data_IF_159410556640
#
_entry.id   IF_159410556640
#
_cell.length_a   1.000
_cell.length_b   1.000
_cell.length_c   1.000
_cell.angle_alpha   90.00
_cell.angle_beta   90.00
_cell.angle_gamma   90.00
#
_symmetry.space_group_name_H-M   'P 1'
#
loop_
_entity.id
_entity.type
_entity.pdbx_description
1 polymer ?
#
# COMPACT_ATOMS: atom_id res chain seq x y z
N UNK A 1 -10.10 -9.04 -12.11
CA UNK A 1 -10.44 -7.13 -11.44
C UNK A 1 -9.36 -7.15 -10.31
N UNK A 2 -8.93 -5.49 -10.24
CA UNK A 2 -8.23 -5.79 -9.50
C UNK A 2 -9.12 -5.75 -8.02
N UNK A 3 -8.61 -6.02 -6.86
CA UNK A 3 -9.12 -6.34 -5.43
C UNK A 3 -9.56 -4.51 -4.66
N UNK A 4 -10.53 -4.94 -4.26
CA UNK A 4 -11.12 -3.86 -3.42
C UNK A 4 -10.08 -3.02 -2.10
N UNK A 5 -9.81 -1.69 -2.36
CA UNK A 5 -9.08 -1.39 -1.31
C UNK A 5 -9.73 -0.11 -0.65
N UNK A 6 -10.98 -0.28 -0.44
CA UNK A 6 -12.01 0.27 0.54
C UNK A 6 -11.74 -0.46 1.63
N UNK A 7 -12.57 -0.32 2.64
CA UNK A 7 -12.88 -0.59 4.34
C UNK A 7 -13.14 -2.75 4.07
N UNK A 8 -13.73 -2.61 2.92
CA UNK A 8 -14.20 -4.40 2.91
C UNK A 8 -12.72 -5.22 2.06
N UNK A 9 -11.80 -4.41 1.84
CA UNK A 9 -10.38 -4.90 1.26
C UNK A 9 -9.35 -5.02 2.53
N UNK A 10 -8.06 -5.31 1.93
CA UNK A 10 -7.21 -5.34 3.15
C UNK A 10 -6.30 -4.99 3.55
N UNK A 11 -5.69 -3.70 2.37
CA UNK A 11 -4.52 -3.06 2.17
C UNK A 11 -4.42 -2.17 3.33
N UNK A 12 -5.35 -1.97 3.98
CA UNK A 12 -5.07 -1.33 5.64
C UNK A 12 -4.05 -2.29 6.31
N UNK A 13 -3.62 -3.77 6.09
CA UNK A 13 -3.04 -4.36 6.41
C UNK A 13 -1.65 -4.35 6.49
N UNK A 14 -1.35 -3.36 5.48
CA UNK A 14 0.23 -3.10 5.29
C UNK A 14 0.74 -1.69 5.85
N UNK A 15 1.69 -2.04 5.87
CA UNK A 15 2.57 -0.39 6.36
C UNK A 15 2.86 0.57 5.07
N UNK A 16 2.87 2.18 5.35
CA UNK A 16 3.32 2.61 3.81
C UNK A 16 4.52 2.14 2.82
N UNK A 17 5.62 1.81 3.85
CA UNK A 17 7.13 1.23 3.28
C UNK A 17 6.29 0.09 2.42
N UNK A 18 5.68 -0.98 3.10
CA UNK A 18 5.26 -1.69 1.91
C UNK A 18 4.27 -1.67 1.04
N UNK A 19 2.90 -0.87 1.26
CA UNK A 19 2.21 -0.45 -0.10
C UNK A 19 2.88 0.32 -1.23
N UNK A 20 3.62 1.39 -0.32
CA UNK A 20 4.28 2.35 -1.91
C UNK A 20 5.30 1.09 -2.81
N UNK A 21 6.19 0.65 -2.21
CA UNK A 21 6.36 -0.69 -2.89
C UNK A 21 5.66 -1.41 -3.90
N UNK A 22 4.69 -1.64 -3.57
CA UNK A 22 3.76 -2.38 -4.33
C UNK A 22 3.34 -1.84 -5.42
N UNK A 23 3.12 -0.53 -5.09
CA UNK A 23 2.91 0.92 -6.33
C UNK A 23 4.30 0.64 -7.45
N UNK A 24 5.41 1.03 -6.52
CA UNK A 24 6.11 0.92 -7.11
C UNK A 24 6.74 0.11 -8.39
N UNK A 25 7.19 -1.41 -7.60
CA UNK A 25 7.28 -2.47 -8.32
C UNK A 25 6.45 -3.24 -8.77
N UNK A 26 5.60 -3.05 -8.61
CA UNK A 26 4.03 -4.01 -8.95
C UNK A 26 3.97 -4.88 -8.11
N UNK A 27 2.90 -5.86 -8.12
CA UNK A 27 3.25 -7.06 -7.35
C UNK A 27 3.40 -7.93 -6.99
N UNK A 28 4.07 -7.99 -6.08
CA UNK A 28 5.64 -9.18 -5.90
C UNK A 28 5.26 -10.64 -7.11
N UNK A 29 5.47 -10.96 -7.96
CA UNK A 29 5.28 -11.43 -8.95
C UNK A 29 5.42 -12.92 -8.72
N UNK A 30 4.05 -13.01 -8.21
CA UNK A 30 3.24 -14.39 -8.26
C UNK A 30 2.75 -14.92 -9.77
N UNK A 31 2.99 -15.09 -10.75
CA UNK A 31 2.76 -15.36 -12.07
C UNK A 31 1.26 -16.32 -11.60
N UNK A 32 1.25 -17.11 -10.92
CA UNK A 32 0.22 -17.98 -10.50
C UNK A 32 -1.15 -17.06 -9.77
N UNK A 33 -0.74 -15.81 -9.09
CA UNK A 33 -1.76 -15.11 -8.35
C UNK A 33 -2.84 -14.65 -9.30
N UNK A 34 -3.94 -14.57 -8.56
CA UNK A 34 -5.36 -14.15 -9.63
C UNK A 34 -5.31 -12.37 -9.53
N UNK A 35 -4.04 -11.72 -9.18
CA UNK A 35 -4.33 -10.42 -9.63
C UNK A 35 -2.86 -9.78 -9.44
N UNK A 36 -2.36 -10.20 -10.98
CA UNK A 36 -1.44 -9.34 -11.46
C UNK A 36 -1.25 -7.74 -11.36
N UNK A 37 -0.45 -6.69 -11.13
CA UNK A 37 -0.63 -5.51 -10.59
C UNK A 37 0.63 -5.15 -11.50
N UNK A 38 0.81 -3.92 -12.27
CA UNK A 38 2.37 -4.01 -12.82
C UNK A 38 2.92 -2.38 -12.25
N UNK A 39 4.28 -2.88 -12.38
CA UNK A 39 4.91 -1.85 -11.57
C UNK A 39 4.46 0.16 -12.19
N UNK A 40 4.41 0.69 -11.36
CA UNK A 40 3.73 2.23 -11.77
C UNK A 40 5.33 3.09 -11.17
N UNK A 41 6.17 2.75 -10.88
CA UNK A 41 7.49 3.91 -10.92
C UNK A 41 8.27 4.41 -11.76
N UNK A 42 7.75 4.22 -13.22
CA UNK A 42 8.13 4.37 -14.05
C UNK A 42 6.68 5.46 -14.98
N UNK A 43 6.13 5.55 -14.15
CA UNK A 43 4.57 6.44 -14.14
C UNK A 43 4.53 7.36 -13.61
N UNK A 44 4.40 6.75 -12.27
CA UNK A 44 4.42 7.58 -10.82
C UNK A 44 5.46 8.27 -10.18
N UNK A 45 5.87 9.64 -10.09
CA UNK A 45 6.88 10.09 -9.07
C UNK A 45 6.85 9.64 -7.40
N UNK A 46 7.34 9.68 -6.54
CA UNK A 46 6.75 9.17 -5.44
C UNK A 46 5.77 10.01 -4.64
N UNK A 47 5.87 11.36 -5.15
CA UNK A 47 4.80 12.33 -4.21
C UNK A 47 3.42 11.81 -4.58
N UNK A 48 3.31 11.69 -6.22
CA UNK A 48 2.55 10.92 -6.79
C UNK A 48 1.64 9.82 -6.18
N UNK A 49 2.89 9.08 -5.73
CA UNK A 49 2.66 7.71 -5.23
C UNK A 49 1.68 7.65 -4.13
N UNK A 50 2.42 8.71 -2.72
CA UNK A 50 1.59 9.13 -1.90
C UNK A 50 0.73 9.56 -1.74
N UNK A 51 0.30 10.28 -2.63
CA UNK A 51 -0.88 11.19 -2.79
C UNK A 51 -2.18 10.15 -3.06
N UNK A 52 -1.66 8.99 -4.02
CA UNK A 52 -2.88 7.87 -4.48
C UNK A 52 -3.33 6.71 -3.41
N UNK A 53 -1.50 6.87 -2.60
CA UNK A 53 -2.12 5.93 -1.09
C UNK A 53 -3.07 7.24 -0.10
N UNK A 54 -2.86 8.16 0.27
CA UNK A 54 -3.41 8.90 1.17
C UNK A 54 -5.09 9.00 0.69
N UNK A 55 -5.20 9.05 -0.93
CA UNK A 55 -6.81 8.91 -1.21
C UNK A 55 -7.50 7.72 -0.95
N UNK A 56 -6.73 6.54 -1.13
CA UNK A 56 -6.90 5.62 -0.74
C UNK A 56 -7.40 5.34 0.81
N UNK A 57 -6.36 5.65 1.52
CA UNK A 57 -6.69 5.67 3.07
C UNK A 57 -7.71 6.44 3.22
N UNK A 58 -8.47 7.04 2.79
CA UNK A 58 -9.90 7.71 3.07
C UNK A 58 -11.02 7.21 2.95
N UNK A 59 -10.96 5.82 2.13
CA UNK A 59 -12.04 4.95 2.24
C UNK A 59 -12.49 3.85 3.64
N UNK A 60 -11.14 3.68 4.09
CA UNK A 60 -10.71 2.71 5.38
C UNK A 60 -11.59 3.34 6.58
N UNK A 61 -12.03 2.39 7.35
CA UNK A 61 -12.58 2.99 8.88
C UNK A 61 -11.58 3.51 9.53
N UNK A 62 -11.66 4.64 10.71
CA UNK A 62 -11.19 4.95 11.63
C UNK A 62 -10.02 4.00 12.41
N UNK A 63 -10.67 3.05 12.89
CA UNK A 63 -10.09 1.71 13.39
C UNK A 63 -8.73 1.07 12.23
N UNK A 64 -9.31 1.04 11.40
CA UNK A 64 -8.25 0.55 9.97
C UNK A 64 -7.27 1.18 9.81
N UNK A 65 -7.44 2.85 9.89
CA UNK A 65 -6.33 3.83 9.82
C UNK A 65 -5.64 3.90 10.45
N UNK A 66 -5.99 3.47 12.32
CA UNK A 66 -5.18 3.66 13.38
C UNK A 66 -3.89 2.38 13.25
N UNK A 67 -4.92 1.28 13.36
CA UNK A 67 -3.98 0.20 12.92
C UNK A 67 -2.77 0.18 11.71
N UNK A 68 -3.33 0.73 10.75
CA UNK A 68 -2.40 0.47 9.46
C UNK A 68 -1.25 1.98 10.10
N UNK A 69 -1.53 2.97 10.19
CA UNK A 69 -0.33 3.95 11.27
C UNK A 69 0.73 3.28 11.73
N UNK A 70 0.34 2.44 12.96
CA UNK A 70 0.72 1.53 14.22
C UNK A 70 1.93 0.87 13.55
N UNK A 71 1.69 0.26 12.31
CA UNK A 71 2.06 -0.93 10.93
C UNK A 71 3.43 -0.10 10.34
N UNK A 72 2.87 1.23 9.65
CA UNK A 72 3.69 2.06 9.70
C UNK A 72 4.73 2.52 9.98
N UNK A 73 4.79 2.70 11.76
CA UNK A 73 5.60 3.15 12.17
C UNK A 73 6.33 2.11 12.86
N UNK A 74 6.01 1.06 13.26
CA UNK A 74 7.12 -0.06 13.65
C UNK A 74 7.60 -0.24 12.78
N UNK A 75 7.41 -0.71 11.62
CA UNK A 75 8.04 -0.97 10.20
C UNK A 75 9.41 0.06 10.23
N UNK A 76 9.17 1.39 10.01
CA UNK A 76 9.94 2.69 10.04
C UNK A 76 11.10 2.31 11.02
N UNK A 77 10.03 1.99 12.31
CA UNK A 77 11.52 1.89 13.34
C UNK A 77 12.57 1.00 13.03
N UNK A 78 12.35 0.08 12.26
CA UNK A 78 13.25 -1.27 12.25
C UNK A 78 14.73 -0.60 11.38
N UNK A 79 14.23 0.27 10.59
CA UNK A 79 15.12 0.60 9.56
C UNK A 79 16.10 1.81 9.69
N UNK A 80 15.88 2.97 10.98
CA UNK A 80 16.04 3.57 11.15
C UNK A 80 17.49 3.68 12.45
N UNK A 81 18.09 2.80 12.81
CA UNK A 81 18.95 1.82 13.08
C UNK A 81 20.38 2.30 12.49
#
# INVERSE_FOLDING_TARGET
GAPPHNETGHSWHHSDVLLIRYVTEGGFSDPTRFYTMPPFGEVLSDEQIQMVLAYIKTMWTGEQRAMQRQLTEEEQSMFSN
#
